data_IF_943766061534
#
_entry.id   IF_943766061534
#
_cell.length_a   1.000
_cell.length_b   1.000
_cell.length_c   1.000
_cell.angle_alpha   90.00
_cell.angle_beta   90.00
_cell.angle_gamma   90.00
#
_symmetry.space_group_name_H-M   'P 1'
#
loop_
_entity.id
_entity.type
_entity.pdbx_description
1 polymer ?
#
# COMPACT_ATOMS: atom_id res chain seq x y z
N UNK A 1 -2.82 -18.52 19.97
CA UNK A 1 -3.47 -17.47 19.38
C UNK A 1 -2.81 -17.10 18.72
N UNK A 2 -2.71 -16.55 17.87
CA UNK A 2 -2.11 -15.41 16.61
C UNK A 2 -2.52 -13.87 17.54
N UNK A 3 -1.13 -13.16 18.01
CA UNK A 3 -1.51 -11.83 18.67
C UNK A 3 -2.31 -11.11 17.43
N UNK A 4 -3.29 -10.48 17.78
CA UNK A 4 -4.21 -9.56 16.80
C UNK A 4 -3.74 -8.76 15.90
N UNK A 5 -3.53 -8.83 15.05
CA UNK A 5 -3.23 -7.72 14.21
C UNK A 5 -1.41 -7.35 13.99
N UNK A 6 -0.92 -8.26 14.04
CA UNK A 6 0.46 -9.11 13.10
C UNK A 6 0.26 -9.40 12.08
N UNK A 7 1.05 -8.95 10.89
CA UNK A 7 1.17 -9.51 9.71
C UNK A 7 1.48 -11.01 9.77
N UNK A 8 0.19 -11.86 8.91
CA UNK A 8 0.81 -13.49 8.95
C UNK A 8 1.94 -12.83 8.74
N UNK A 9 3.24 -14.43 9.64
CA UNK A 9 4.48 -14.61 8.92
C UNK A 9 4.36 -15.44 8.19
N UNK A 10 4.98 -15.24 7.05
CA UNK A 10 5.27 -15.65 5.73
C UNK A 10 6.15 -17.59 6.16
N UNK A 11 5.92 -18.31 5.97
CA UNK A 11 6.39 -19.37 6.62
C UNK A 11 8.29 -19.21 5.56
N UNK A 12 9.33 -20.31 5.66
CA UNK A 12 10.64 -19.66 6.38
C UNK A 12 10.92 -19.53 4.88
N UNK A 13 10.11 -20.79 3.50
CA UNK A 13 10.70 -20.91 2.62
C UNK A 13 10.10 -19.51 1.33
N UNK A 14 9.29 -18.74 1.59
CA UNK A 14 8.41 -17.96 1.22
C UNK A 14 9.55 -16.34 1.18
N UNK A 15 10.19 -16.42 2.40
CA UNK A 15 10.82 -15.76 3.18
C UNK A 15 12.17 -15.64 2.85
N UNK A 16 12.90 -16.98 2.21
CA UNK A 16 13.88 -17.28 1.22
C UNK A 16 13.72 -16.83 0.07
N UNK A 17 12.61 -17.28 -1.06
CA UNK A 17 12.22 -16.85 -2.26
C UNK A 17 12.38 -15.08 -2.28
N UNK A 18 11.17 -14.63 -1.56
CA UNK A 18 11.31 -13.02 -1.15
C UNK A 18 12.78 -12.30 -1.25
N UNK A 19 13.54 -12.88 -0.26
CA UNK A 19 14.65 -12.37 0.36
C UNK A 19 15.96 -12.38 -0.79
N UNK A 20 15.41 -13.32 -1.78
CA UNK A 20 16.76 -13.57 -3.03
C UNK A 20 16.01 -12.47 -4.04
N UNK A 21 14.52 -12.16 -4.01
CA UNK A 21 14.02 -10.85 -5.07
C UNK A 21 14.26 -9.67 -4.54
N UNK A 22 14.40 -9.61 -3.30
CA UNK A 22 14.21 -8.36 -2.75
C UNK A 22 15.53 -8.16 -2.13
N UNK A 23 16.63 -8.85 -2.49
CA UNK A 23 17.88 -8.66 -2.00
C UNK A 23 18.26 -8.33 -0.80
N UNK A 24 17.74 -9.20 0.29
CA UNK A 24 17.64 -8.63 1.62
C UNK A 24 17.22 -10.62 2.41
N UNK A 25 18.58 -10.35 3.40
CA UNK A 25 17.53 -11.54 4.67
C UNK A 25 16.91 -10.90 5.60
N UNK A 26 16.92 -9.35 5.69
CA UNK A 26 16.02 -9.03 6.80
C UNK A 26 14.36 -8.90 6.46
N UNK A 27 13.93 -9.80 7.79
CA UNK A 27 12.62 -9.91 7.37
C UNK A 27 11.86 -8.91 7.61
N UNK A 28 12.01 -7.81 8.06
CA UNK A 28 11.29 -7.05 8.40
C UNK A 28 11.03 -6.28 6.99
N UNK A 29 12.21 -5.70 6.38
CA UNK A 29 12.33 -5.57 5.04
C UNK A 29 12.05 -5.94 4.12
N UNK A 30 11.53 -7.66 3.73
CA UNK A 30 10.93 -8.18 3.17
C UNK A 30 9.48 -7.93 3.51
N UNK A 31 9.09 -7.93 4.65
CA UNK A 31 7.72 -8.00 4.55
C UNK A 31 7.30 -6.49 4.00
N UNK A 32 8.14 -5.62 4.46
CA UNK A 32 7.59 -4.05 3.79
C UNK A 32 7.56 -4.03 2.49
N UNK A 33 8.62 -4.89 1.90
CA UNK A 33 8.76 -4.22 0.45
C UNK A 33 7.57 -5.64 -0.49
N UNK A 34 7.22 -6.20 0.32
CA UNK A 34 5.66 -7.16 0.11
C UNK A 34 4.30 -6.53 0.04
N UNK A 35 4.26 -5.58 1.16
CA UNK A 35 3.26 -4.66 1.38
C UNK A 35 2.95 -3.77 0.15
N UNK A 36 3.99 -3.20 -0.11
CA UNK A 36 4.25 -2.10 -1.17
C UNK A 36 4.15 -2.39 -2.26
N UNK A 37 4.46 -3.87 -2.72
CA UNK A 37 4.18 -4.63 -4.23
C UNK A 37 2.95 -4.71 -4.11
N UNK A 38 1.89 -5.35 -3.06
CA UNK A 38 1.00 -5.84 -3.37
C UNK A 38 -0.13 -4.47 -3.20
N UNK A 39 0.15 -3.56 -2.95
CA UNK A 39 -0.47 -1.72 -2.64
C UNK A 39 -0.19 -1.58 -4.67
N UNK A 40 1.14 -1.33 -5.05
CA UNK A 40 1.44 -0.62 -6.22
C UNK A 40 0.71 -1.98 -7.52
N UNK A 41 0.76 -2.98 -7.45
CA UNK A 41 0.15 -3.86 -8.63
C UNK A 41 -1.35 -3.73 -8.25
N UNK A 42 -2.34 -3.71 -7.23
CA UNK A 42 -3.44 -3.37 -7.44
C UNK A 42 -4.19 -1.88 -7.79
N UNK A 43 -3.03 -0.87 -7.47
CA UNK A 43 -3.38 0.27 -8.40
C UNK A 43 -3.20 0.44 -9.77
N UNK A 44 -1.68 -0.57 -10.10
CA UNK A 44 -1.31 -0.33 -11.33
C UNK A 44 -2.26 -1.31 -12.28
N UNK A 45 -3.01 -2.67 -11.81
CA UNK A 45 -4.15 -2.81 -12.32
C UNK A 45 -5.46 -2.18 -12.28
N UNK A 46 -5.57 -1.11 -11.24
CA UNK A 46 -7.02 -0.66 -11.51
C UNK A 46 -6.95 0.51 -12.63
N UNK A 47 -5.68 1.13 -12.36
CA UNK A 47 -5.44 2.14 -13.47
C UNK A 47 -5.13 1.62 -14.79
N UNK A 48 -4.59 0.39 -15.18
CA UNK A 48 -4.58 -0.18 -16.46
C UNK A 48 -6.19 -0.41 -17.20
N UNK A 49 -6.96 -0.55 -15.86
CA UNK A 49 -8.31 -0.85 -16.19
C UNK A 49 -9.22 0.39 -16.87
N UNK A 50 -7.98 1.65 -17.60
CA UNK A 50 -8.95 2.62 -17.63
C UNK A 50 -9.30 3.47 -16.73
N UNK A 51 -9.51 3.55 -15.20
CA UNK A 51 -9.41 4.09 -14.36
C UNK A 51 -8.89 5.18 -13.90
N UNK A 52 -8.54 6.29 -13.65
CA UNK A 52 -7.65 7.63 -13.23
C UNK A 52 -7.93 7.42 -11.44
N UNK A 53 -7.01 7.68 -11.34
CA UNK A 53 -6.27 7.98 -9.85
C UNK A 53 -6.42 9.12 -9.52
N UNK A 54 -7.02 10.19 -9.43
CA UNK A 54 -6.66 11.69 -9.06
C UNK A 54 -5.52 11.66 -8.47
N UNK A 55 -4.51 12.82 -8.87
CA UNK A 55 -3.68 13.20 -8.12
C UNK A 55 -2.43 12.41 -7.51
N UNK A 56 -2.54 11.31 -8.43
CA UNK A 56 -1.59 10.01 -8.38
C UNK A 56 -0.08 10.54 -8.28
N UNK A 57 0.21 10.96 -8.88
CA UNK A 57 1.75 12.00 -8.78
C UNK A 57 2.28 12.68 -7.72
N UNK A 58 1.06 13.01 -6.60
CA UNK A 58 1.17 13.36 -5.50
C UNK A 58 2.38 12.21 -4.16
N UNK A 59 1.60 10.48 -4.43
CA UNK A 59 1.97 9.80 -3.89
C UNK A 59 3.60 8.53 -4.56
N UNK A 60 3.23 9.24 -6.24
CA UNK A 60 3.93 8.81 -6.48
C UNK A 60 5.22 9.41 -7.51
N UNK A 61 6.26 9.26 -7.29
CA UNK A 61 7.77 10.47 -8.03
C UNK A 61 7.35 9.64 -9.18
N UNK A 62 7.35 10.25 -10.56
CA UNK A 62 7.14 10.04 -12.01
C UNK A 62 8.69 10.89 -12.08
N UNK A 63 9.35 9.68 -12.26
CA UNK A 63 10.61 9.98 -13.13
C UNK A 63 10.37 9.63 -14.43
N UNK A 64 10.86 10.58 -15.62
CA UNK A 64 10.60 9.54 -16.43
C UNK A 64 10.05 10.06 -17.66
N UNK A 65 10.25 12.34 -17.58
CA UNK A 65 9.59 12.67 -18.64
C UNK A 65 10.80 13.19 -19.92
N UNK A 66 11.77 13.09 -19.58
CA UNK A 66 12.99 13.00 -20.23
C UNK A 66 13.61 11.90 -20.82
N UNK A 67 13.46 10.53 -19.85
CA UNK A 67 14.00 9.58 -20.69
C UNK A 67 12.88 8.13 -21.34
N UNK A 68 11.60 8.79 -21.92
CA UNK A 68 10.53 7.37 -22.36
C UNK A 68 10.67 6.36 -21.33
N UNK A 69 11.20 6.50 -19.98
CA UNK A 69 10.51 4.82 -19.60
C UNK A 69 9.74 6.04 -17.76
N UNK A 70 8.75 5.41 -17.83
CA UNK A 70 7.71 5.93 -16.91
C UNK A 70 8.66 5.19 -15.61
N UNK A 71 9.28 5.44 -14.88
CA UNK A 71 9.94 4.61 -13.38
C UNK A 71 9.15 5.44 -12.60
N UNK A 72 7.94 4.63 -11.99
CA UNK A 72 7.54 5.06 -10.79
C UNK A 72 8.10 4.59 -9.58
N UNK A 73 8.52 5.80 -9.04
CA UNK A 73 8.77 5.88 -7.20
C UNK A 73 8.14 5.73 -6.49
N UNK A 74 7.30 5.14 -5.91
CA UNK A 74 6.52 5.12 -5.08
C UNK A 74 7.35 5.01 -3.70
N UNK A 75 6.34 6.49 -3.01
CA UNK A 75 6.51 7.02 -1.86
C UNK A 75 6.78 5.95 -0.26
N UNK A 76 7.73 5.15 -0.33
CA UNK A 76 7.62 3.41 0.23
C UNK A 76 6.75 3.62 1.56
N UNK A 77 6.85 4.15 2.37
CA UNK A 77 6.03 4.20 3.58
C UNK A 77 4.56 3.99 3.30
N UNK A 78 4.23 4.79 2.41
CA UNK A 78 2.50 5.28 1.85
C UNK A 78 2.47 4.20 1.63
N UNK A 79 2.88 3.44 1.00
CA UNK A 79 2.37 2.07 -0.21
C UNK A 79 2.86 1.09 0.94
N UNK A 80 3.86 0.93 2.06
CA UNK A 80 3.86 -0.19 3.00
C UNK A 80 2.59 -0.57 3.97
N UNK A 81 1.96 0.63 4.51
CA UNK A 81 0.46 1.12 5.05
C UNK A 81 -0.38 1.13 4.56
N UNK A 82 -0.18 1.08 3.46
CA UNK A 82 -1.49 0.94 1.82
C UNK A 82 -2.03 -0.61 1.84
N UNK A 83 -0.69 -1.43 1.59
CA UNK A 83 -0.63 -3.06 1.56
C UNK A 83 -1.03 -3.67 2.68
N UNK A 84 -0.48 -2.84 4.15
CA UNK A 84 -1.41 -3.50 5.48
C UNK A 84 -2.58 -2.95 5.56
N UNK A 85 -2.62 -1.94 4.94
CA UNK A 85 -4.53 -1.99 5.10
C UNK A 85 -5.56 -2.75 4.18
N UNK A 86 -4.89 -2.99 3.02
CA UNK A 86 -5.73 -4.09 1.89
C UNK A 86 -5.36 -5.17 2.70
N UNK A 87 -4.49 -5.92 2.74
CA UNK A 87 -4.53 -7.46 3.64
C UNK A 87 -5.15 -7.57 5.21
N UNK A 88 -5.78 -6.30 5.68
CA UNK A 88 -6.45 -6.01 7.10
C UNK A 88 -8.09 -6.42 6.70
N UNK A 89 -8.77 -5.18 5.26
CA UNK A 89 -9.66 -5.27 4.78
C UNK A 89 -10.19 -6.64 4.27
N UNK A 90 -9.51 -7.42 3.61
CA UNK A 90 -9.11 -9.11 3.10
C UNK A 90 -9.19 -10.00 4.43
N UNK A 91 -9.03 -9.54 5.25
CA UNK A 91 -9.30 -10.58 6.72
C UNK A 91 -10.34 -10.17 7.21
N UNK A 92 -11.01 -9.21 6.85
CA UNK A 92 -12.42 -9.17 7.35
C UNK A 92 -13.53 -8.95 6.27
N UNK A 93 -13.20 -9.10 5.29
CA UNK A 93 -14.16 -8.47 4.10
C UNK A 93 -13.55 -9.27 2.74
N UNK A 94 -14.28 -9.66 1.43
CA UNK A 94 -13.85 -9.41 0.79
C UNK A 94 -12.79 -8.95 -0.22
N UNK A 95 -12.15 -9.90 -1.90
CA UNK A 95 -11.29 -9.27 -1.68
C UNK A 95 -11.57 -8.09 -3.53
N UNK A 96 -12.59 -8.30 -3.45
CA UNK A 96 -13.35 -7.10 -4.51
C UNK A 96 -13.74 -6.07 -3.47
N UNK A 97 -14.02 -5.70 -2.33
CA UNK A 97 -14.14 -5.04 -1.76
C UNK A 97 -13.47 -4.57 -0.86
N UNK A 98 -12.14 -4.89 -0.46
CA UNK A 98 -10.92 -4.63 0.05
C UNK A 98 -10.30 -4.11 -1.25
N UNK A 99 -10.23 -4.37 -2.66
CA UNK A 99 -9.51 -3.44 -3.56
C UNK A 99 -10.30 -2.39 -3.71
N UNK A 100 -11.64 -2.37 -4.26
CA UNK A 100 -12.51 -1.18 -4.16
C UNK A 100 -11.76 0.21 -3.31
N UNK A 101 -12.52 -0.68 -2.00
CA UNK A 101 -12.18 0.72 -1.10
C UNK A 101 -10.39 0.97 -0.86
N UNK A 102 -8.88 -0.16 -1.51
CA UNK A 102 -8.05 0.93 -1.51
C UNK A 102 -8.15 1.88 -2.53
N UNK A 103 -8.74 1.35 -3.62
CA UNK A 103 -8.98 2.25 -4.68
C UNK A 103 -9.26 3.35 -4.72
N UNK A 104 -10.41 3.83 -4.00
CA UNK A 104 -11.09 4.90 -3.45
C UNK A 104 -10.69 5.78 -2.41
N UNK A 105 -10.11 4.94 -1.74
CA UNK A 105 -9.25 5.59 -0.41
C UNK A 105 -7.93 6.67 -0.96
N UNK A 106 -7.58 5.58 -1.87
CA UNK A 106 -5.61 6.35 -2.09
C UNK A 106 -6.62 7.52 -3.33
N UNK A 107 -7.14 7.49 -3.91
CA UNK A 107 -7.58 9.17 -4.64
C UNK A 107 -8.33 9.81 -3.28
N UNK A 108 -9.02 9.86 -2.98
CA UNK A 108 -9.04 10.78 -1.43
C UNK A 108 -8.21 11.39 -1.23
N UNK A 109 -7.16 10.16 -0.91
CA UNK A 109 -6.14 10.75 0.11
C UNK A 109 -5.10 11.20 -0.96
N UNK A 110 -4.84 11.37 -2.04
CA UNK A 110 -3.89 12.47 -2.60
C UNK A 110 -4.56 13.44 -3.23
N UNK A 111 -5.97 13.68 -3.36
CA UNK A 111 -6.64 14.72 -3.71
C UNK A 111 -6.49 15.74 -2.41
N UNK A 112 -7.06 15.03 -1.12
CA UNK A 112 -6.35 15.98 0.42
C UNK A 112 -5.47 16.39 0.11
N UNK A 113 -4.28 15.32 0.18
CA UNK A 113 -2.72 15.55 0.30
C UNK A 113 -2.35 16.66 -0.61
N UNK A 114 -2.77 16.77 -1.67
CA UNK A 114 -2.63 17.67 -2.42
C UNK A 114 -3.59 18.94 -2.65
N UNK A 115 -4.61 19.05 -1.43
CA UNK A 115 -5.33 20.30 -1.40
C UNK A 115 -4.41 21.18 -0.14
N UNK A 116 -3.84 19.86 0.60
CA UNK A 116 -3.68 20.34 2.10
C UNK A 116 -2.33 20.68 2.28
N UNK A 117 -1.35 20.48 1.41
CA UNK A 117 0.19 20.52 0.94
C UNK A 117 0.47 19.49 1.99
N UNK A 118 -0.10 18.19 1.74
CA UNK A 118 1.03 17.30 3.31
C UNK A 118 1.98 16.54 2.71
N UNK A 119 2.78 16.38 3.92
CA UNK A 119 4.05 15.69 3.56
C UNK A 119 3.63 14.25 3.18
N UNK A 120 4.58 13.10 3.03
CA UNK A 120 4.44 11.82 2.95
C UNK A 120 4.12 10.91 4.35
N UNK A 121 5.05 11.59 5.84
CA UNK A 121 4.75 11.60 6.61
C UNK A 121 3.07 11.53 7.62
N UNK A 122 2.59 12.53 7.05
CA UNK A 122 1.64 13.19 7.43
C UNK A 122 0.33 12.15 6.56
N UNK A 123 0.72 11.68 5.19
CA UNK A 123 0.04 10.53 4.48
C UNK A 123 -0.02 9.17 5.02
N UNK A 124 1.39 8.84 5.61
CA UNK A 124 1.23 7.51 5.97
C UNK A 124 0.47 7.51 7.49
N UNK A 125 0.52 8.25 8.01
CA UNK A 125 -0.33 8.20 9.50
C UNK A 125 -1.86 8.66 9.25
N UNK A 126 -2.17 9.32 8.11
CA UNK A 126 -3.68 9.12 7.83
C UNK A 126 -4.43 7.77 7.39
N UNK A 127 -3.57 6.96 6.76
CA UNK A 127 -3.75 5.52 6.42
C UNK A 127 -3.62 4.62 7.28
N UNK A 128 -2.53 5.09 8.16
CA UNK A 128 -2.20 3.89 9.86
C UNK A 128 -3.96 4.37 10.79
N UNK A 129 -4.39 5.77 11.01
CA UNK A 129 -5.36 6.27 11.59
C UNK A 129 -6.64 5.77 10.83
N UNK A 130 -6.49 5.42 9.30
CA UNK A 130 -7.75 5.00 8.80
C UNK A 130 -7.78 3.34 8.85
N UNK A 131 -6.58 2.67 9.28
CA UNK A 131 -6.63 1.29 9.53
C UNK A 131 -7.11 1.36 10.84
N UNK A 132 -6.72 1.96 12.58
CA UNK A 132 -6.87 1.70 13.09
C UNK A 132 -8.71 2.43 13.30
N UNK A 133 -9.32 2.66 12.53
CA UNK A 133 -10.52 2.94 12.59
C UNK A 133 -11.29 2.03 12.37
N UNK A 134 -11.06 1.27 11.22
CA UNK A 134 -11.75 0.26 10.60
C UNK A 134 -10.83 -1.07 12.05
N UNK A 135 -10.02 -1.27 12.64
CA UNK A 135 -10.18 -1.96 13.68
C UNK A 135 -10.87 -1.95 14.42
N UNK A 136 -10.94 -0.86 14.82
CA UNK A 136 -12.26 -0.22 15.58
C UNK A 136 -13.42 -1.00 15.50
N UNK A 137 -14.19 -0.87 14.35
CA UNK A 137 -15.21 -1.30 13.90
C UNK A 137 -15.40 -2.69 13.66
N UNK A 138 -14.22 -3.24 12.89
CA UNK A 138 -14.47 -5.04 12.54
C UNK A 138 -13.92 -5.50 14.15
N UNK A 139 -12.95 -4.68 14.97
CA UNK A 139 -12.87 -5.33 16.27
C UNK A 139 -13.60 -5.60 17.49
N UNK A 140 -15.02 -6.24 17.34
CA UNK A 140 -15.19 -6.63 18.32
C UNK A 140 -14.51 -7.41 19.68
#
# INVERSE_FOLDING_TARGET
>A
MAKRGRPPKYDEQNYKTLGQMFQTDNKRKIQNEMYKAKATTLLVEYASGGNEIPCLDYIVDVDGIKSGKFTYTWKQTVFTELGRLHDYLKTNEDEEFAAKFLNEYVGNLCVFAKENNLSVREMEKSVREKRFELKELYGK
#
